data_IF_595680168600
#
_entry.id   IF_595680168600
#
_cell.length_a   1.000
_cell.length_b   1.000
_cell.length_c   1.000
_cell.angle_alpha   90.00
_cell.angle_beta   90.00
_cell.angle_gamma   90.00
#
_symmetry.space_group_name_H-M   'P 1'
#
loop_
_entity.id
_entity.type
_entity.pdbx_description
1 polymer ?
#
# COMPACT_ATOMS: atom_id res chain seq x y z
N UNK A 1 23.70 -28.04 -49.67
CA UNK A 1 23.86 -29.63 -49.26
C UNK A 1 22.78 -29.74 -47.85
N UNK A 2 22.31 -30.87 -48.64
CA UNK A 2 20.83 -31.65 -48.00
C UNK A 2 21.79 -32.59 -46.45
N UNK A 3 21.03 -32.02 -45.43
CA UNK A 3 20.58 -33.75 -44.57
C UNK A 3 19.77 -33.65 -44.06
N UNK A 4 19.11 -34.84 -44.27
CA UNK A 4 18.25 -35.53 -44.43
C UNK A 4 17.88 -35.99 -42.87
N UNK A 5 16.86 -36.67 -42.45
CA UNK A 5 16.19 -37.35 -40.96
C UNK A 5 17.03 -38.12 -39.90
N UNK A 6 16.01 -37.78 -39.14
CA UNK A 6 16.01 -39.23 -38.11
C UNK A 6 14.61 -38.88 -37.53
N UNK A 7 13.82 -39.32 -38.20
CA UNK A 7 12.25 -39.69 -37.17
C UNK A 7 12.01 -40.91 -36.40
N UNK A 8 11.63 -40.86 -34.80
CA UNK A 8 11.78 -41.89 -33.96
C UNK A 8 10.78 -41.14 -32.74
N UNK A 9 10.01 -41.77 -32.52
CA UNK A 9 8.65 -43.38 -32.78
C UNK A 9 8.12 -43.59 -31.91
N UNK A 10 6.87 -43.90 -32.48
CA UNK A 10 5.17 -44.19 -31.88
C UNK A 10 5.54 -45.38 -30.77
N UNK A 11 4.77 -44.72 -29.60
CA UNK A 11 4.00 -45.99 -28.80
C UNK A 11 2.34 -45.57 -28.39
N UNK A 12 1.90 -46.05 -28.69
CA UNK A 12 0.44 -46.05 -28.48
C UNK A 12 0.92 -47.00 -27.12
N UNK A 13 -0.36 -46.19 -25.44
CA UNK A 13 -1.09 -47.54 -24.65
C UNK A 13 -1.47 -46.98 -23.47
N UNK A 14 -2.91 -46.94 -23.25
CA UNK A 14 -3.63 -47.04 -21.78
C UNK A 14 -4.50 -46.03 -21.87
N UNK A 15 -6.16 -46.14 -22.38
CA UNK A 15 -7.37 -45.29 -21.99
C UNK A 15 -7.06 -46.14 -21.02
N UNK A 16 -7.49 -44.68 -19.71
CA UNK A 16 -8.46 -45.11 -18.54
C UNK A 16 -9.52 -44.03 -18.79
N UNK A 17 -10.96 -44.95 -18.91
CA UNK A 17 -12.02 -44.60 -18.50
C UNK A 17 -12.27 -43.81 -16.94
N UNK A 18 -12.14 -43.03 -16.97
CA UNK A 18 -12.73 -42.41 -15.34
C UNK A 18 -14.40 -42.03 -15.33
N UNK A 19 -14.96 -42.80 -14.86
CA UNK A 19 -16.14 -42.61 -14.70
C UNK A 19 -16.50 -41.50 -13.33
N UNK A 20 -17.52 -40.61 -14.01
CA UNK A 20 -17.86 -39.47 -13.53
C UNK A 20 -19.22 -40.06 -12.18
N UNK A 21 -18.25 -39.44 -11.10
CA UNK A 21 -18.93 -39.35 -9.86
C UNK A 21 -20.21 -37.90 -9.78
N UNK A 22 -20.99 -37.91 -9.69
CA UNK A 22 -21.71 -36.15 -9.47
C UNK A 22 -21.82 -36.48 -8.13
N UNK A 23 -20.96 -34.82 -8.15
CA UNK A 23 -20.82 -34.62 -6.40
C UNK A 23 -22.54 -33.16 -6.42
N UNK A 24 -23.00 -33.34 -5.61
CA UNK A 24 -23.81 -32.42 -5.08
C UNK A 24 -23.55 -31.13 -5.09
N UNK A 25 -24.09 -30.13 -5.93
CA UNK A 25 -23.20 -28.71 -5.97
C UNK A 25 -23.68 -28.11 -4.76
N UNK A 26 -22.79 -28.03 -3.89
CA UNK A 26 -23.03 -27.26 -2.43
C UNK A 26 -23.21 -25.64 -2.83
N UNK A 27 -24.80 -25.06 -3.24
CA UNK A 27 -25.01 -23.77 -3.23
C UNK A 27 -24.83 -23.16 -1.84
N UNK A 28 -23.98 -22.47 -1.77
CA UNK A 28 -23.46 -21.50 -0.78
C UNK A 28 -24.55 -20.52 -0.94
N UNK A 29 -25.46 -20.52 0.17
CA UNK A 29 -26.27 -19.77 0.77
C UNK A 29 -25.63 -18.47 1.46
N UNK A 30 -25.14 -17.73 1.20
CA UNK A 30 -24.44 -16.36 1.62
C UNK A 30 -26.01 -15.84 2.62
N UNK A 31 -26.55 -15.58 2.96
CA UNK A 31 -28.29 -15.55 3.94
C UNK A 31 -27.92 -15.41 5.69
N UNK A 32 -27.08 -15.99 5.96
CA UNK A 32 -26.36 -16.09 7.06
C UNK A 32 -25.75 -14.78 7.89
N UNK A 33 -25.47 -13.50 7.36
CA UNK A 33 -25.15 -12.36 8.00
C UNK A 33 -26.14 -11.51 8.20
N UNK A 34 -26.93 -12.03 8.48
CA UNK A 34 -28.08 -11.23 9.22
C UNK A 34 -27.66 -10.37 10.95
N UNK A 35 -26.87 -8.92 10.71
CA UNK A 35 -26.05 -8.65 11.88
C UNK A 35 -27.80 -8.46 13.02
N UNK A 36 -27.54 -8.85 14.00
CA UNK A 36 -27.90 -8.34 15.26
C UNK A 36 -28.00 -6.82 15.38
N UNK A 37 -29.33 -6.17 15.67
CA UNK A 37 -28.87 -4.86 16.30
C UNK A 37 -28.14 -4.51 17.58
N UNK A 38 -26.98 -3.79 17.14
CA UNK A 38 -26.02 -3.46 18.48
C UNK A 38 -26.68 -2.40 19.39
N UNK A 39 -26.64 -3.27 20.78
CA UNK A 39 -27.30 -1.78 21.81
C UNK A 39 -25.69 -1.60 22.33
N UNK A 40 -26.35 -0.04 22.02
CA UNK A 40 -25.16 0.78 22.66
C UNK A 40 -23.61 1.03 22.97
N UNK A 41 -22.89 2.03 22.27
CA UNK A 41 -21.71 2.84 22.57
C UNK A 41 -20.89 2.20 23.37
N UNK A 42 -19.78 1.91 22.65
CA UNK A 42 -18.03 2.80 22.42
C UNK A 42 -17.70 2.42 21.31
N UNK A 43 -16.93 3.84 20.62
CA UNK A 43 -16.45 3.96 19.52
C UNK A 43 -14.77 3.70 19.76
N UNK A 44 -13.79 2.59 19.41
CA UNK A 44 -12.39 2.77 19.17
C UNK A 44 -12.16 1.82 18.11
N UNK A 45 -12.43 1.79 16.75
CA UNK A 45 -12.46 0.84 15.66
C UNK A 45 -11.09 0.65 15.35
N UNK A 46 -10.28 -0.31 15.58
CA UNK A 46 -9.23 -1.09 14.78
C UNK A 46 -10.12 -2.34 14.61
N UNK A 47 -10.53 -2.18 13.31
CA UNK A 47 -10.54 -3.72 12.51
C UNK A 47 -9.72 -5.21 12.12
N UNK A 48 -9.46 -5.77 12.88
CA UNK A 48 -8.56 -6.86 13.21
C UNK A 48 -9.84 -8.26 12.24
N UNK A 49 -9.35 -8.61 11.81
CA UNK A 49 -9.38 -9.51 10.93
C UNK A 49 -9.00 -10.91 12.12
N UNK A 50 -9.44 -11.93 12.18
CA UNK A 50 -9.24 -13.58 13.00
C UNK A 50 -8.72 -14.10 12.74
N UNK A 51 -7.43 -14.46 13.41
CA UNK A 51 -5.93 -15.20 13.47
C UNK A 51 -4.68 -14.48 13.56
N UNK A 52 -4.25 -13.94 14.40
CA UNK A 52 -2.92 -13.95 14.99
C UNK A 52 -3.34 -13.98 16.59
N UNK A 53 -2.74 -14.68 17.26
CA UNK A 53 -2.02 -14.34 18.76
C UNK A 53 -0.87 -13.75 19.10
N UNK A 54 -0.35 -12.53 18.27
CA UNK A 54 0.59 -11.12 18.60
C UNK A 54 0.10 -10.76 20.02
N UNK A 55 1.17 -11.31 20.59
CA UNK A 55 1.23 -10.65 21.86
C UNK A 55 1.94 -9.28 22.03
N UNK A 56 0.94 -8.66 22.21
CA UNK A 56 0.57 -6.83 21.94
C UNK A 56 1.11 -6.45 23.32
N UNK A 57 2.40 -6.14 23.58
CA UNK A 57 2.71 -5.44 24.81
C UNK A 57 1.96 -4.26 25.44
N UNK A 58 1.03 -4.76 26.00
CA UNK A 58 -0.11 -3.64 26.19
C UNK A 58 1.06 -2.96 27.32
N UNK A 59 1.55 -1.98 27.45
CA UNK A 59 2.64 -1.07 28.20
C UNK A 59 0.99 -0.77 29.48
N UNK A 60 0.84 -1.26 30.23
CA UNK A 60 -0.01 -0.93 31.26
C UNK A 60 0.51 0.04 32.15
N UNK A 61 1.09 1.17 31.22
CA UNK A 61 1.08 2.76 31.54
C UNK A 61 0.17 2.94 32.62
N UNK A 62 -0.19 3.23 33.76
CA UNK A 62 -1.36 3.29 34.43
C UNK A 62 -1.30 4.71 34.56
N UNK A 63 -1.95 5.24 33.92
CA UNK A 63 -2.33 7.18 34.03
C UNK A 63 -2.05 7.45 33.97
N UNK A 64 -1.67 8.17 32.10
CA UNK A 64 -1.00 8.86 31.40
C UNK A 64 -2.65 9.83 30.60
N UNK A 65 -2.65 10.92 30.67
CA UNK A 65 -3.74 11.72 29.48
C UNK A 65 -3.63 10.92 28.09
N UNK A 66 -4.49 10.37 27.85
CA UNK A 66 -4.58 10.46 26.12
C UNK A 66 -3.91 11.23 25.50
N UNK A 67 -3.24 10.46 24.22
CA UNK A 67 -2.45 11.86 23.88
C UNK A 67 -4.18 12.10 22.39
N UNK A 68 -3.79 13.43 22.74
CA UNK A 68 -4.90 13.95 22.17
C UNK A 68 -4.59 14.89 20.52
N UNK A 69 -4.72 14.24 19.78
CA UNK A 69 -4.39 14.85 18.26
C UNK A 69 -4.81 16.61 18.26
N UNK A 70 -3.44 17.09 18.15
CA UNK A 70 -4.18 18.49 16.89
C UNK A 70 -5.15 18.83 16.43
N UNK A 71 -6.21 19.62 16.48
CA UNK A 71 -7.42 19.84 15.14
C UNK A 71 -6.67 20.02 14.23
N UNK A 72 -7.81 19.98 13.54
CA UNK A 72 -7.01 20.32 12.04
C UNK A 72 -8.56 19.80 10.74
N UNK A 73 -8.35 20.54 9.95
CA UNK A 73 -9.37 20.43 8.43
C UNK A 73 -8.28 18.79 8.19
N UNK A 74 -9.68 17.66 7.60
CA UNK A 74 -9.10 16.51 7.06
C UNK A 74 -8.43 16.64 5.57
N UNK A 75 -6.92 16.66 5.93
CA UNK A 75 -5.70 16.33 5.08
C UNK A 75 -5.83 14.81 4.35
N UNK A 76 -5.46 14.26 2.95
CA UNK A 76 -5.51 13.58 2.51
C UNK A 76 -4.28 13.11 1.22
N UNK A 77 -3.67 12.28 1.75
CA UNK A 77 -2.43 11.64 1.01
C UNK A 77 -2.78 10.51 0.25
N UNK A 78 -2.86 10.69 -0.72
CA UNK A 78 -2.22 9.21 -1.72
C UNK A 78 -1.07 8.96 -2.45
N UNK A 79 -0.62 7.51 -1.76
CA UNK A 79 0.82 6.58 -2.63
C UNK A 79 0.39 5.68 -3.35
N UNK A 80 1.07 5.76 -4.51
CA UNK A 80 0.92 4.51 -5.30
C UNK A 80 2.20 3.57 -4.83
N UNK A 81 1.60 2.34 -4.14
CA UNK A 81 2.58 0.91 -3.71
C UNK A 81 2.09 -0.20 -4.67
N UNK A 82 1.13 0.23 -6.12
CA UNK A 82 1.26 -0.76 -6.96
C UNK A 82 2.43 -1.34 -6.89
N UNK A 83 2.79 -2.98 -7.14
CA UNK A 83 4.55 -3.10 -6.76
C UNK A 83 4.68 -3.52 -8.82
N UNK A 84 4.00 -3.81 -9.33
CA UNK A 84 4.19 -4.49 -10.82
C UNK A 84 3.71 -3.36 -11.83
N UNK A 85 3.59 -1.60 -11.52
CA UNK A 85 3.79 -0.75 -12.60
C UNK A 85 4.11 0.78 -12.17
N UNK A 86 4.86 0.96 -13.26
CA UNK A 86 5.91 2.45 -13.25
C UNK A 86 4.84 3.29 -12.08
N UNK A 87 3.19 3.35 -12.63
CA UNK A 87 2.75 4.61 -12.37
C UNK A 87 1.06 4.28 -12.56
N UNK A 88 0.74 4.82 -11.78
CA UNK A 88 -1.14 4.54 -11.54
C UNK A 88 -1.85 5.64 -12.09
N UNK A 89 -3.44 5.73 -12.03
CA UNK A 89 -4.28 6.86 -12.14
C UNK A 89 -5.51 6.09 -11.00
N UNK A 90 -6.40 6.57 -10.75
CA UNK A 90 -7.47 6.76 -9.79
C UNK A 90 -8.68 6.90 -10.03
N UNK A 91 -9.60 6.31 -10.05
CA UNK A 91 -11.18 6.68 -9.96
C UNK A 91 -11.46 6.64 -8.79
N UNK A 92 -12.12 7.99 -7.96
CA UNK A 92 -12.47 7.74 -6.61
C UNK A 92 -14.34 8.24 -6.63
N UNK A 93 -14.71 6.72 -7.14
CA UNK A 93 -16.47 6.88 -7.05
C UNK A 93 -17.18 6.64 -5.65
N UNK A 94 -18.03 7.46 -5.76
CA UNK A 94 -18.69 7.00 -4.65
C UNK A 94 -19.39 5.64 -5.14
N UNK A 95 -19.69 5.28 -3.84
CA UNK A 95 -20.69 3.49 -3.45
C UNK A 95 -21.82 4.10 -2.93
N UNK A 96 -22.61 2.77 -3.04
CA UNK A 96 -22.59 2.20 -3.89
C UNK A 96 -23.02 2.63 -5.90
N UNK A 97 -23.23 3.62 -5.94
CA UNK A 97 -23.52 3.98 -6.96
C UNK A 97 -23.19 4.83 -8.01
N UNK A 98 -21.84 5.19 -7.79
CA UNK A 98 -20.75 6.37 -8.49
C UNK A 98 -20.83 5.53 -9.67
N UNK A 99 -21.08 5.49 -11.07
CA UNK A 99 -20.86 4.93 -12.48
C UNK A 99 -19.42 5.91 -12.96
N UNK A 100 -18.53 6.45 -12.34
CA UNK A 100 -17.57 7.08 -12.86
C UNK A 100 -17.99 8.13 -14.58
N UNK A 101 -19.40 8.69 -14.47
CA UNK A 101 -19.21 9.30 -15.33
C UNK A 101 -19.09 10.57 -15.36
N UNK A 102 -18.21 11.55 -15.90
CA UNK A 102 -18.01 13.04 -15.75
C UNK A 102 -17.43 13.02 -14.75
N UNK A 103 -16.61 11.80 -13.53
CA UNK A 103 -15.84 12.37 -12.78
C UNK A 103 -14.25 12.11 -13.49
N UNK A 104 -13.62 13.10 -13.54
CA UNK A 104 -12.03 12.85 -13.93
C UNK A 104 -10.99 11.84 -13.07
N UNK A 105 -10.51 11.00 -13.87
CA UNK A 105 -9.32 10.69 -13.08
C UNK A 105 -8.21 11.01 -12.26
N UNK A 106 -8.20 10.87 -11.73
CA UNK A 106 -6.65 11.46 -10.11
C UNK A 106 -5.58 11.00 -10.35
N UNK A 107 -4.26 11.26 -10.02
CA UNK A 107 -3.94 12.74 -10.63
C UNK A 107 -4.60 12.87 -12.49
N UNK A 108 -5.05 13.75 -12.74
CA UNK A 108 -5.72 14.23 -14.17
C UNK A 108 -4.86 14.68 -14.91
N UNK A 109 -3.53 14.75 -14.82
CA UNK A 109 -2.97 15.49 -15.81
C UNK A 109 -1.15 14.21 -15.60
N UNK A 110 -0.48 13.93 -16.66
CA UNK A 110 0.48 13.64 -16.86
C UNK A 110 0.86 12.17 -17.01
N UNK A 111 1.83 11.54 -16.45
CA UNK A 111 2.07 10.08 -16.37
C UNK A 111 1.34 9.44 -15.27
N UNK A 112 0.27 9.94 -14.59
CA UNK A 112 -0.04 8.94 -13.30
C UNK A 112 0.72 9.70 -12.13
N UNK A 113 0.27 8.94 -11.15
CA UNK A 113 1.32 8.86 -9.70
C UNK A 113 2.32 7.72 -9.99
N UNK A 114 3.68 8.25 -9.99
CA UNK A 114 4.89 6.82 -9.87
C UNK A 114 4.70 6.34 -9.03
N UNK A 115 5.20 5.07 -8.79
CA UNK A 115 5.77 3.86 -7.99
C UNK A 115 6.40 4.79 -6.59
N UNK A 116 5.85 4.61 -5.64
CA UNK A 116 6.73 5.26 -4.31
C UNK A 116 6.43 6.82 -4.14
N UNK A 117 5.77 7.43 -5.44
CA UNK A 117 5.52 8.52 -5.45
C UNK A 117 4.12 8.92 -4.41
N UNK A 118 3.63 9.88 -3.56
CA UNK A 118 2.82 10.38 -3.12
C UNK A 118 2.48 12.15 -3.51
N UNK A 119 0.62 12.31 -3.63
CA UNK A 119 0.65 13.44 -3.78
C UNK A 119 -0.98 14.09 -2.58
N UNK A 120 -0.79 15.30 -1.94
CA UNK A 120 -2.15 15.09 -1.37
C UNK A 120 -3.43 15.52 -2.24
N UNK A 121 -4.12 15.49 -1.76
CA UNK A 121 -6.01 15.64 -2.57
C UNK A 121 -6.11 17.45 -1.85
N UNK A 122 -5.66 18.02 -2.04
CA UNK A 122 -6.36 19.74 -2.14
C UNK A 122 -6.64 20.83 -2.99
N UNK A 123 -8.23 21.26 -2.97
CA UNK A 123 -9.36 20.21 -2.08
C UNK A 123 -9.33 19.25 -1.66
N UNK A 124 -10.23 18.28 -1.21
CA UNK A 124 -10.46 17.15 -0.78
C UNK A 124 -11.38 16.72 -1.63
N UNK A 125 -12.50 17.83 -1.90
CA UNK A 125 -13.48 17.80 -2.97
C UNK A 125 -12.93 17.96 -4.28
N UNK A 126 -11.85 18.50 -4.81
CA UNK A 126 -11.77 17.94 -6.37
C UNK A 126 -11.52 16.75 -6.75
N UNK A 127 -11.49 15.45 -5.74
CA UNK A 127 -11.49 14.25 -6.17
C UNK A 127 -12.38 13.30 -5.20
N UNK A 128 -12.75 13.34 -4.16
CA UNK A 128 -13.50 13.04 -3.31
C UNK A 128 -14.77 13.45 -3.46
N UNK A 129 -15.60 12.38 -3.48
CA UNK A 129 -17.27 13.03 -3.64
C UNK A 129 -17.90 13.06 -1.83
N UNK A 130 -18.48 14.06 -1.91
CA UNK A 130 -18.53 14.69 -0.35
C UNK A 130 -20.11 14.05 0.17
N UNK A 131 -19.64 13.43 1.00
CA UNK A 131 -20.39 13.06 1.90
C UNK A 131 -20.90 11.47 1.55
N UNK A 132 -20.20 10.77 0.98
CA UNK A 132 -20.47 9.37 0.22
C UNK A 132 -19.02 8.74 0.68
N UNK A 133 -19.12 7.56 0.72
CA UNK A 133 -17.97 6.66 1.29
C UNK A 133 -17.54 6.09 -0.10
N UNK A 134 -16.77 6.21 -0.92
CA UNK A 134 -15.64 5.95 -1.63
C UNK A 134 -15.21 4.89 -1.97
N UNK A 135 -15.27 3.98 -2.99
CA UNK A 135 -14.40 3.11 -3.69
C UNK A 135 -13.26 3.72 -4.50
N UNK A 136 -12.35 3.50 -4.07
CA UNK A 136 -11.09 3.90 -5.68
C UNK A 136 -10.64 2.89 -6.61
N UNK A 137 -10.86 3.07 -7.98
CA UNK A 137 -9.91 2.46 -8.58
C UNK A 137 -9.05 3.00 -8.99
N UNK A 138 -7.90 1.48 -8.80
CA UNK A 138 -6.54 1.82 -9.24
C UNK A 138 -6.73 1.37 -10.81
N UNK A 139 -5.64 2.29 -12.28
CA UNK A 139 -5.61 1.93 -13.09
C UNK A 139 -4.14 2.58 -13.17
N UNK A 140 -3.79 1.06 -14.26
CA UNK A 140 -2.46 0.64 -14.58
C UNK A 140 -2.36 0.25 -16.04
N UNK A 141 -0.88 0.32 -16.45
CA UNK A 141 -0.73 -0.27 -17.88
C UNK A 141 -0.28 1.51 -18.91
N UNK A 142 -0.94 1.15 -20.44
CA UNK A 142 -1.30 2.33 -21.32
C UNK A 142 -2.01 3.24 -20.68
N UNK A 143 -1.21 4.39 -19.59
CA UNK A 143 -1.85 5.28 -19.06
C UNK A 143 -2.10 6.53 -19.96
N UNK A 144 -1.45 7.17 -21.44
CA UNK A 144 -1.75 7.93 -22.26
C UNK A 144 -3.17 7.56 -23.21
N UNK A 145 -3.77 5.89 -23.08
CA UNK A 145 -5.24 5.56 -23.43
C UNK A 145 -5.84 5.96 -22.82
N UNK A 146 -5.67 6.76 -21.56
CA UNK A 146 -7.25 7.44 -20.78
C UNK A 146 -7.19 8.52 -20.81
N UNK A 147 -6.36 9.46 -21.73
CA UNK A 147 -6.54 10.98 -22.05
C UNK A 147 -7.63 11.48 -22.40
N UNK A 148 -8.24 12.40 -21.68
CA UNK A 148 -9.97 13.28 -22.07
C UNK A 148 -10.75 12.15 -21.84
N UNK A 149 -10.48 10.75 -21.52
CA UNK A 149 -11.73 10.02 -20.74
C UNK A 149 -12.43 10.27 -19.28
N UNK A 150 -13.62 10.04 -19.07
CA UNK A 150 -13.98 9.77 -17.52
C UNK A 150 -13.69 8.73 -17.27
N UNK A 151 -13.89 8.52 -15.96
CA UNK A 151 -14.00 7.10 -15.42
C UNK A 151 -14.91 6.03 -15.88
N UNK A 152 -15.93 6.31 -16.02
CA UNK A 152 -17.10 5.17 -16.59
C UNK A 152 -16.38 4.60 -17.59
N UNK A 153 -15.61 5.58 -18.42
CA UNK A 153 -14.94 5.37 -20.21
C UNK A 153 -13.39 4.55 -20.27
N UNK A 154 -12.81 4.42 -18.90
CA UNK A 154 -11.74 4.28 -18.20
C UNK A 154 -11.88 3.08 -17.97
N UNK A 155 -13.14 2.85 -17.13
CA UNK A 155 -12.94 1.83 -16.76
C UNK A 155 -13.70 0.36 -17.74
N UNK A 156 -14.88 1.01 -18.62
CA UNK A 156 -14.81 0.10 -19.93
C UNK A 156 -14.15 -0.24 -20.66
N UNK A 157 -12.95 0.53 -20.99
CA UNK A 157 -11.78 0.45 -21.28
C UNK A 157 -11.19 -0.74 -20.91
N UNK A 158 -10.45 -0.30 -19.66
CA UNK A 158 -10.17 -1.49 -19.02
C UNK A 158 -10.74 -3.04 -19.15
N UNK A 159 -12.13 -3.33 -19.18
CA UNK A 159 -12.63 -3.88 -19.21
C UNK A 159 -12.70 -4.68 -21.02
N UNK A 160 -12.52 -4.66 -21.75
CA UNK A 160 -12.22 -4.98 -23.05
C UNK A 160 -11.05 -6.15 -22.92
N UNK A 161 -11.45 -7.02 -24.16
CA UNK A 161 -10.36 -7.72 -24.17
C UNK A 161 -8.88 -7.64 -24.62
N UNK A 162 -8.04 -7.81 -24.09
CA UNK A 162 -6.54 -7.01 -24.83
C UNK A 162 -6.67 -5.56 -24.42
N UNK A 163 -7.27 -4.99 -23.41
CA UNK A 163 -6.96 -3.65 -22.71
C UNK A 163 -5.77 -3.29 -23.07
N UNK A 164 -5.36 -1.97 -23.23
CA UNK A 164 -3.98 -1.44 -23.05
C UNK A 164 -3.95 -1.17 -21.59
N UNK A 165 -4.87 -1.06 -20.72
CA UNK A 165 -5.17 -0.85 -19.28
C UNK A 165 -5.64 -1.73 -18.57
N UNK A 166 -4.92 -1.76 -17.24
CA UNK A 166 -5.70 -2.53 -16.17
C UNK A 166 -6.50 -1.55 -15.10
N UNK A 167 -7.84 -2.34 -14.31
CA UNK A 167 -8.13 -1.41 -13.21
C UNK A 167 -8.84 -2.75 -12.36
N UNK A 168 -8.34 -2.19 -11.05
CA UNK A 168 -8.70 -2.87 -9.96
C UNK A 168 -10.08 -2.26 -9.37
N UNK A 169 -10.89 -2.81 -8.72
CA UNK A 169 -11.67 -1.93 -7.27
C UNK A 169 -10.98 -2.12 -6.12
N UNK A 170 -10.82 -1.02 -5.35
CA UNK A 170 -10.33 -1.39 -3.93
C UNK A 170 -11.42 -1.23 -3.12
N UNK A 171 -11.13 -1.97 -2.08
CA UNK A 171 -11.80 -1.70 -0.84
C UNK A 171 -12.28 -0.41 -0.26
N UNK A 172 -13.45 -0.22 0.11
CA UNK A 172 -14.61 1.48 0.34
C UNK A 172 -13.87 1.78 1.10
N UNK A 173 -13.92 3.11 1.24
CA UNK A 173 -13.16 4.32 2.74
C UNK A 173 -14.67 4.89 3.08
N UNK A 174 -15.23 4.33 3.91
CA UNK A 174 -16.30 4.75 4.70
C UNK A 174 -16.52 6.43 4.81
N UNK A 175 -17.83 7.33 4.14
CA UNK A 175 -17.84 8.64 4.19
C UNK A 175 -17.51 9.24 5.51
N UNK A 176 -17.60 8.52 7.01
CA UNK A 176 -16.84 9.52 8.27
C UNK A 176 -15.45 9.58 8.16
N UNK A 177 -15.05 8.75 7.63
CA UNK A 177 -13.52 8.58 7.70
C UNK A 177 -12.77 10.15 6.90
N UNK A 178 -13.86 11.06 6.24
CA UNK A 178 -13.29 11.72 5.63
C UNK A 178 -13.79 13.25 6.46
N UNK A 179 -14.54 13.19 7.33
CA UNK A 179 -15.23 13.80 8.15
C UNK A 179 -14.18 14.40 9.32
N UNK A 180 -13.17 12.96 9.84
CA UNK A 180 -12.85 12.95 11.24
C UNK A 180 -11.77 14.25 11.55
N UNK A 181 -11.50 15.44 10.92
CA UNK A 181 -10.84 16.16 11.35
C UNK A 181 -9.15 15.38 11.33
N UNK A 182 -8.65 14.63 10.40
CA UNK A 182 -7.72 13.66 10.78
C UNK A 182 -6.65 14.03 8.99
N UNK A 183 -5.38 13.59 9.21
CA UNK A 183 -4.54 13.52 8.25
C UNK A 183 -4.28 12.30 7.71
N UNK A 184 -5.16 11.92 6.39
CA UNK A 184 -5.09 10.29 6.42
C UNK A 184 -3.87 10.27 5.27
N UNK A 185 -4.15 8.76 5.41
CA UNK A 185 -2.61 8.53 4.21
C UNK A 185 -3.60 7.10 3.67
N UNK A 186 -4.10 7.63 2.41
CA UNK A 186 -4.57 6.27 1.44
C UNK A 186 -3.10 5.68 0.69
N UNK A 187 -3.23 4.25 0.76
CA UNK A 187 -1.82 3.81 -0.60
C UNK A 187 -2.57 2.71 -1.04
N UNK A 188 -2.42 2.58 -2.26
CA UNK A 188 -2.58 1.12 -3.17
C UNK A 188 -2.25 0.66 -3.17
N UNK A 189 -1.86 -0.99 -2.77
CA UNK A 189 -0.89 -1.71 -2.77
C UNK A 189 -1.29 -3.12 -3.18
N UNK A 190 -0.42 -3.96 -3.43
CA UNK A 190 0.06 -5.13 -4.13
C UNK A 190 0.26 -4.91 -5.42
N UNK A 191 -0.14 -5.99 -6.74
CA UNK A 191 -0.10 -5.84 -7.94
C UNK A 191 -1.53 -6.13 -8.60
N UNK A 192 -1.74 -5.56 -9.58
CA UNK A 192 -2.52 -5.75 -10.91
C UNK A 192 -2.77 -6.62 -11.78
N UNK A 193 -1.62 -7.44 -11.96
CA UNK A 193 -1.25 -8.57 -13.04
C UNK A 193 -1.70 -7.99 -14.32
N UNK A 194 -2.09 -9.19 -15.12
CA UNK A 194 -2.05 -8.72 -16.54
C UNK A 194 -1.46 -9.91 -17.40
N UNK A 195 -1.08 -9.86 -18.67
CA UNK A 195 -0.78 -10.70 -19.69
C UNK A 195 0.87 -10.16 -19.12
N UNK A 196 1.98 -11.22 -19.23
CA UNK A 196 3.14 -10.76 -19.09
C UNK A 196 4.08 -10.34 -17.37
N UNK A 197 3.09 -10.57 -16.35
CA UNK A 197 3.25 -10.81 -14.67
C UNK A 197 3.24 -12.09 -14.60
N UNK A 198 3.84 -12.69 -14.79
CA UNK A 198 3.98 -14.09 -14.26
C UNK A 198 5.49 -14.58 -14.50
N UNK A 199 6.05 -15.14 -13.07
CA UNK A 199 7.41 -15.27 -12.74
C UNK A 199 7.32 -16.16 -11.82
N UNK A 200 8.72 -16.87 -11.30
CA UNK A 200 8.84 -18.26 -10.70
C UNK A 200 8.92 -17.51 -8.88
N UNK A 201 9.05 -16.11 -8.65
CA UNK A 201 9.04 -15.02 -7.94
C UNK A 201 8.20 -14.27 -7.76
N UNK A 202 6.57 -14.58 -8.05
CA UNK A 202 6.08 -13.47 -8.38
C UNK A 202 5.24 -13.20 -6.61
N UNK A 203 5.27 -14.32 -6.30
CA UNK A 203 4.60 -14.21 -4.93
C UNK A 203 5.35 -13.69 -3.54
N UNK A 204 6.53 -13.36 -4.10
CA UNK A 204 7.65 -12.46 -2.96
C UNK A 204 7.13 -11.22 -3.26
N UNK A 205 7.02 -10.90 -5.01
CA UNK A 205 7.02 -9.52 -5.50
C UNK A 205 5.42 -8.44 -4.79
N UNK A 206 4.65 -9.65 -4.77
CA UNK A 206 2.75 -9.36 -5.20
C UNK A 206 2.33 -9.58 -3.90
N UNK A 207 2.87 -10.92 -3.34
CA UNK A 207 1.84 -11.26 -2.23
C UNK A 207 1.40 -13.01 -2.26
N UNK A 208 1.34 -13.96 -1.33
CA UNK A 208 1.29 -15.22 -0.82
C UNK A 208 -0.01 -15.57 -2.29
N UNK A 209 -1.07 -14.58 -1.53
CA UNK A 209 -2.33 -15.14 -2.91
C UNK A 209 -2.60 -14.55 -4.56
N UNK A 210 -1.28 -14.08 -4.67
CA UNK A 210 -1.21 -13.22 -6.08
C UNK A 210 -1.31 -14.52 -7.03
N UNK A 211 -1.75 -14.32 -8.34
CA UNK A 211 -1.60 -14.89 -9.22
C UNK A 211 -1.93 -13.87 -11.20
N UNK A 212 -1.20 -14.28 -12.26
CA UNK A 212 -1.96 -13.45 -13.09
C UNK A 212 -3.54 -12.98 -13.20
N UNK A 213 -4.23 -14.01 -12.86
CA UNK A 213 -5.29 -13.98 -12.92
C UNK A 213 -6.34 -13.54 -11.62
N UNK A 214 -5.30 -13.63 -10.48
CA UNK A 214 -6.45 -13.18 -8.92
C UNK A 214 -5.20 -12.04 -8.68
N UNK A 215 -5.27 -10.83 -8.64
CA UNK A 215 -4.71 -9.96 -8.17
C UNK A 215 -4.54 -9.45 -6.93
N UNK A 216 -3.58 -9.21 -6.39
CA UNK A 216 -3.72 -8.73 -4.92
C UNK A 216 -3.89 -7.20 -4.41
N UNK A 217 -4.10 -6.28 -5.92
CA UNK A 217 -4.88 -5.32 -5.41
C UNK A 217 -5.45 -4.89 -4.13
N UNK A 218 -4.91 -3.35 -3.68
CA UNK A 218 -4.99 -3.87 -1.97
C UNK A 218 -5.34 -2.10 -1.87
N UNK A 219 -5.98 -1.79 -0.17
CA UNK A 219 -6.07 -0.80 0.26
C UNK A 219 -5.54 -0.48 1.49
N UNK A 220 -4.12 0.08 2.01
CA UNK A 220 -4.48 0.55 3.18
C UNK A 220 -4.89 1.87 3.35
N UNK A 221 -5.53 2.23 4.13
CA UNK A 221 -6.48 3.41 4.72
C UNK A 221 -5.87 3.61 6.49
N UNK A 222 -5.05 4.75 6.56
CA UNK A 222 -4.27 5.05 8.32
C UNK A 222 -4.33 6.54 8.36
N UNK A 223 -4.94 6.81 9.76
CA UNK A 223 -4.72 7.80 9.98
C UNK A 223 -3.36 8.61 10.75
N UNK A 224 -2.33 9.82 9.97
CA UNK A 224 -0.90 9.92 10.49
C UNK A 224 -1.65 10.92 11.98
N UNK A 225 -0.99 10.85 12.54
CA UNK A 225 -0.56 11.80 13.77
C UNK A 225 0.02 13.48 13.39
N UNK A 226 -0.58 14.49 13.59
CA UNK A 226 -0.56 15.71 13.53
C UNK A 226 0.97 16.19 14.59
N UNK A 227 0.51 15.48 15.41
CA UNK A 227 1.52 15.39 16.69
C UNK A 227 3.41 16.13 16.11
N UNK A 228 3.68 17.42 16.82
CA UNK A 228 5.28 17.72 16.68
C UNK A 228 5.76 17.59 17.76
N UNK A 229 7.39 17.88 17.81
CA UNK A 229 8.00 18.03 18.67
C UNK A 229 8.87 19.09 18.61
N UNK A 230 8.70 19.76 19.39
CA UNK A 230 9.93 21.06 19.21
C UNK A 230 11.75 20.34 19.39
N UNK A 231 12.77 20.72 18.57
CA UNK A 231 13.78 20.59 18.32
C UNK A 231 14.12 18.76 18.18
N UNK A 232 13.12 18.38 17.20
CA UNK A 232 13.25 16.77 17.25
C UNK A 232 12.14 16.52 15.97
N UNK A 233 12.53 15.45 15.15
CA UNK A 233 11.78 14.62 14.09
C UNK A 233 10.94 13.84 14.85
N UNK A 234 9.60 14.74 14.36
CA UNK A 234 8.53 13.64 14.91
C UNK A 234 8.04 12.34 13.64
N UNK A 235 7.97 10.82 13.60
CA UNK A 235 8.58 10.11 12.75
C UNK A 235 7.42 8.90 12.90
N UNK A 236 6.48 8.32 11.85
CA UNK A 236 5.65 7.24 11.93
C UNK A 236 6.20 6.64 10.66
N UNK A 237 6.21 4.58 10.60
CA UNK A 237 6.03 4.16 10.02
C UNK A 237 4.80 3.65 9.48
N UNK A 238 4.17 3.37 8.24
CA UNK A 238 3.51 2.60 7.83
C UNK A 238 3.68 1.34 6.91
N UNK A 239 3.09 0.51 6.86
CA UNK A 239 3.73 -0.24 6.37
C UNK A 239 2.23 -1.30 5.44
N UNK A 240 2.45 -0.81 3.60
CA UNK A 240 1.79 -1.03 2.77
C UNK A 240 2.38 -2.34 1.82
N UNK A 241 3.24 -3.24 2.42
CA UNK A 241 4.11 -3.86 1.59
C UNK A 241 2.76 -4.80 1.70
N UNK A 242 2.02 -5.28 0.51
CA UNK A 242 1.21 -6.77 0.90
C UNK A 242 1.50 -8.10 0.89
N UNK A 243 3.38 -7.92 0.18
CA UNK A 243 4.03 -9.35 0.38
C UNK A 243 5.13 -9.42 1.17
N UNK A 244 5.07 -8.14 1.88
CA UNK A 244 5.95 -8.18 3.30
C UNK A 244 5.43 -9.09 3.98
N UNK A 245 5.93 -9.83 4.82
CA UNK A 245 5.36 -10.30 6.70
C UNK A 245 5.61 -9.02 7.10
N UNK A 246 5.15 -9.36 8.80
CA UNK A 246 5.70 -7.79 9.79
C UNK A 246 6.82 -7.66 9.55
N UNK A 247 7.80 -6.42 9.96
CA UNK A 247 8.84 -6.01 10.17
C UNK A 247 8.81 -4.96 11.17
N UNK A 248 10.29 -5.17 11.89
CA UNK A 248 10.73 -3.66 12.33
C UNK A 248 11.22 -2.99 11.34
N UNK A 249 11.31 -1.47 11.44
CA UNK A 249 12.36 -0.29 11.08
C UNK A 249 12.87 0.33 11.62
N UNK A 250 14.07 0.49 11.25
CA UNK A 250 15.02 1.68 12.22
C UNK A 250 15.77 2.59 11.38
N UNK A 251 16.56 3.54 11.72
CA UNK A 251 17.10 4.48 10.77
C UNK A 251 18.61 4.25 11.07
N UNK A 252 19.64 4.12 10.53
CA UNK A 252 21.00 3.98 10.53
C UNK A 252 21.36 5.24 9.86
N UNK A 253 22.14 6.06 10.85
CA UNK A 253 22.64 7.41 10.54
C UNK A 253 23.81 7.28 9.73
N UNK A 254 23.88 8.42 8.88
CA UNK A 254 25.27 8.34 7.90
C UNK A 254 26.20 8.32 8.42
N UNK A 255 26.62 8.05 9.80
CA UNK A 255 27.48 8.53 10.81
C UNK A 255 28.00 7.17 11.37
N UNK A 256 29.18 6.52 10.94
CA UNK A 256 29.75 5.61 11.74
C UNK A 256 30.05 5.50 12.97
N UNK A 257 29.67 6.85 13.90
CA UNK A 257 30.07 7.00 15.76
C UNK A 257 28.18 6.72 16.00
N UNK A 258 27.40 6.85 15.29
CA UNK A 258 25.71 6.50 15.51
C UNK A 258 24.82 5.09 15.63
N UNK A 259 24.73 4.82 16.31
CA UNK A 259 24.09 3.07 16.46
C UNK A 259 23.12 3.43 15.43
N UNK A 260 22.37 2.55 14.81
CA UNK A 260 21.12 2.14 14.16
C UNK A 260 19.67 2.40 15.39
N UNK A 261 18.47 3.26 15.26
CA UNK A 261 17.28 3.85 16.12
C UNK A 261 16.56 3.08 15.16
N UNK A 262 16.07 2.42 16.33
CA UNK A 262 14.34 1.51 16.11
C UNK A 262 13.22 2.74 15.90
N UNK A 263 12.71 2.74 15.20
CA UNK A 263 11.35 3.69 14.78
C UNK A 263 9.91 2.52 14.79
N UNK A 264 9.74 1.92 14.29
CA UNK A 264 8.91 1.13 14.95
C UNK A 264 9.21 -0.57 14.85
N UNK A 265 8.29 -1.12 15.70
CA UNK A 265 8.29 -2.58 16.26
C UNK A 265 6.88 -3.77 15.40
N UNK A 266 7.31 -4.48 15.01
CA UNK A 266 6.21 -5.48 14.75
C UNK A 266 5.43 -4.60 14.34
N UNK A 267 5.40 -4.56 13.04
CA UNK A 267 4.68 -3.59 12.16
C UNK A 267 3.70 -4.76 11.54
N UNK A 268 2.48 -4.73 11.21
CA UNK A 268 2.30 -5.81 10.23
C UNK A 268 1.21 -4.34 9.14
N UNK A 269 0.95 -5.36 8.15
CA UNK A 269 0.62 -4.95 6.94
C UNK A 269 -0.90 -4.11 7.12
N UNK A 270 -0.99 -2.82 6.81
CA UNK A 270 -2.33 -1.93 6.96
C UNK A 270 -2.06 -0.92 8.10
N UNK A 271 -1.00 -1.95 8.90
CA UNK A 271 -0.52 -0.63 10.45
C UNK A 271 0.45 0.69 10.37
N UNK A 272 0.24 1.71 11.22
CA UNK A 272 1.17 2.42 11.42
C UNK A 272 1.36 2.68 12.42
N UNK A 273 2.83 2.75 12.92
CA UNK A 273 3.31 3.01 14.41
C UNK A 273 4.69 3.95 14.49
N UNK A 274 5.22 4.22 15.32
CA UNK A 274 4.39 4.38 16.52
C UNK A 274 3.59 5.75 16.76
N UNK A 275 2.33 5.09 17.60
CA UNK A 275 1.22 6.28 17.51
C UNK A 275 0.88 6.51 18.92
N UNK A 276 1.83 7.77 20.04
CA UNK A 276 2.11 9.08 19.19
C UNK A 276 3.42 8.77 18.40
N UNK A 277 3.85 9.58 17.08
CA UNK A 277 4.84 9.29 16.94
C UNK A 277 6.24 9.32 17.27
N UNK A 278 7.50 8.73 16.75
CA UNK A 278 8.82 8.85 17.29
C UNK A 278 9.20 10.07 17.57
N UNK A 279 9.98 10.51 18.97
CA UNK A 279 10.40 11.53 18.42
C UNK A 279 11.64 11.60 19.18
N UNK A 280 12.31 10.39 19.08
CA UNK A 280 14.10 10.59 19.85
C UNK A 280 15.32 10.79 18.90
N UNK A 281 14.89 11.64 17.86
CA UNK A 281 16.11 12.22 16.60
C UNK A 281 15.50 13.39 16.62
N UNK A 282 17.54 14.31 16.43
CA UNK A 282 16.66 15.54 15.88
C UNK A 282 17.15 15.31 14.60
N UNK A 283 17.36 16.62 13.74
CA UNK A 283 18.09 16.62 12.24
C UNK A 283 19.22 16.55 12.05
N UNK A 284 19.94 16.54 13.22
CA UNK A 284 21.09 17.23 13.45
C UNK A 284 21.97 15.70 13.75
N UNK A 285 20.54 14.79 14.35
CA UNK A 285 21.26 13.52 14.80
C UNK A 285 21.47 12.43 13.94
N UNK A 286 20.77 12.97 12.85
CA UNK A 286 20.64 12.32 11.66
C UNK A 286 22.24 12.10 10.22
N UNK A 287 22.85 12.96 10.58
CA UNK A 287 23.99 13.62 9.84
C UNK A 287 23.17 13.89 8.30
N UNK A 288 24.26 13.42 7.12
CA UNK A 288 23.40 13.91 5.77
C UNK A 288 22.54 12.99 5.59
N UNK A 289 21.13 13.57 5.24
CA UNK A 289 20.30 13.15 5.10
C UNK A 289 19.84 11.79 4.15
N UNK A 290 20.86 12.40 2.89
CA UNK A 290 21.08 11.16 1.90
C UNK A 290 22.19 10.02 2.03
N UNK A 291 22.94 10.28 3.26
CA UNK A 291 23.58 8.75 4.15
C UNK A 291 22.75 8.19 4.95
N UNK A 292 21.43 8.66 5.25
CA UNK A 292 20.45 7.60 6.03
C UNK A 292 20.07 6.39 5.36
N UNK A 293 20.34 5.31 6.31
CA UNK A 293 19.28 4.27 5.71
C UNK A 293 17.75 3.86 6.33
N UNK A 294 17.40 3.24 5.64
CA UNK A 294 16.31 3.06 6.21
C UNK A 294 16.11 0.97 6.35
N UNK A 295 16.63 0.57 7.21
CA UNK A 295 16.57 -0.66 7.28
C UNK A 295 15.87 -1.43 8.15
N UNK A 296 14.96 -2.80 7.64
CA UNK A 296 14.08 -2.94 7.38
C UNK A 296 14.12 -4.97 8.02
N UNK A 297 14.00 -5.49 9.32
CA UNK A 297 14.05 -6.60 9.70
C UNK A 297 12.84 -7.55 9.99
N UNK A 298 12.91 -8.93 10.17
CA UNK A 298 12.14 -9.94 10.71
C UNK A 298 11.98 -9.78 12.61
N UNK A 299 10.54 -9.48 12.56
CA UNK A 299 10.56 -9.60 14.21
C UNK A 299 11.30 -10.66 14.84
N UNK A 300 11.80 -10.56 15.99
CA UNK A 300 12.81 -11.65 16.33
C UNK A 300 14.56 -11.47 15.43
N UNK A 301 14.61 -11.01 14.83
CA UNK A 301 15.36 -11.05 14.09
C UNK A 301 16.35 -9.90 13.97
N UNK A 302 17.89 -9.98 14.10
CA UNK A 302 18.63 -9.09 13.92
C UNK A 302 19.10 -8.76 12.63
N UNK A 303 19.09 -9.74 11.94
CA UNK A 303 19.25 -9.68 10.79
C UNK A 303 18.75 -8.76 9.96
N UNK A 304 19.76 -7.96 8.90
CA UNK A 304 18.99 -6.82 7.70
C UNK A 304 18.44 -7.53 7.13
N UNK A 305 16.90 -7.38 6.23
CA UNK A 305 16.48 -8.02 5.60
C UNK A 305 16.32 -7.32 3.76
N UNK A 306 16.28 -6.06 4.34
CA UNK A 306 16.67 -5.08 3.47
C UNK A 306 17.11 -3.25 3.86
N UNK A 307 17.56 -2.57 3.10
CA UNK A 307 18.44 -1.27 3.08
C UNK A 307 17.94 -0.91 2.30
N UNK A 308 17.62 0.41 2.44
CA UNK A 308 17.39 1.66 1.57
C UNK A 308 17.60 2.86 1.85
N UNK A 309 18.65 3.53 0.98
CA UNK A 309 18.93 5.15 1.20
C UNK A 309 17.78 6.21 1.41
N UNK A 310 18.12 6.82 2.10
CA UNK A 310 16.91 7.77 1.83
C UNK A 310 17.45 8.85 0.87
N UNK A 311 18.52 8.72 0.24
CA UNK A 311 18.64 9.25 -1.09
C UNK A 311 17.78 8.83 -2.58
N UNK A 312 17.98 7.35 -2.23
CA UNK A 312 16.67 7.10 -3.07
C UNK A 312 15.25 7.13 -3.02
N UNK A 313 15.04 7.21 -1.57
CA UNK A 313 13.57 7.73 -0.62
C UNK A 313 12.95 9.33 -1.36
N UNK A 314 14.18 10.26 -1.00
CA UNK A 314 14.11 11.32 -1.59
C UNK A 314 13.69 11.85 -3.04
N UNK A 315 14.87 10.80 -3.67
CA UNK A 315 14.76 11.18 -5.04
C UNK A 315 13.12 10.89 -5.83
N UNK A 316 12.29 9.73 -5.15
CA UNK A 316 10.89 9.41 -4.98
C UNK A 316 9.87 10.18 -4.32
N UNK A 317 10.52 11.24 -3.71
CA UNK A 317 9.47 11.80 -2.79
C UNK A 317 9.09 13.71 -3.50
N UNK A 318 8.09 13.79 -2.77
CA UNK A 318 7.37 15.57 -3.06
C UNK A 318 7.87 16.47 -1.40
N UNK A 319 8.70 15.64 -0.83
CA UNK A 319 9.67 16.04 0.50
C UNK A 319 10.85 16.87 0.13
N UNK A 320 11.20 17.71 0.04
CA UNK A 320 12.90 18.30 -0.50
C UNK A 320 13.89 17.87 1.24
N UNK A 321 15.00 17.49 0.56
CA UNK A 321 15.72 16.97 1.50
C UNK A 321 16.06 18.17 2.38
N UNK A 322 16.08 19.63 1.85
CA UNK A 322 16.88 20.77 2.67
C UNK A 322 15.26 21.04 3.40
N UNK A 323 14.12 20.40 3.45
CA UNK A 323 13.17 20.69 3.61
C UNK A 323 12.44 20.09 5.30
N UNK A 324 13.57 18.96 5.09
CA UNK A 324 13.54 18.35 6.41
C UNK A 324 14.35 18.93 7.51
N UNK A 325 13.61 19.18 8.78
CA UNK A 325 14.06 20.15 9.43
C UNK A 325 12.91 19.79 11.40
N UNK A 326 13.89 20.15 12.07
CA UNK A 326 13.33 19.63 13.54
C UNK A 326 12.02 21.05 14.11
N UNK A 327 10.83 19.79 14.69
CA UNK A 327 9.75 20.30 14.63
C UNK A 327 8.49 19.84 13.40
N UNK A 328 8.65 18.99 12.84
CA UNK A 328 7.97 18.54 11.48
C UNK A 328 8.14 17.60 12.08
N UNK A 329 5.90 16.88 11.28
CA UNK A 329 6.05 15.21 11.47
C UNK A 329 6.09 14.75 9.94
N UNK A 330 7.43 13.57 9.79
CA UNK A 330 7.02 12.53 8.41
C UNK A 330 6.90 11.04 8.78
N UNK A 331 6.14 10.75 7.84
CA UNK A 331 5.65 9.08 7.80
C UNK A 331 6.67 8.43 6.14
N UNK A 332 6.98 7.50 6.89
CA UNK A 332 7.71 6.48 6.12
C UNK A 332 6.23 5.41 5.20
N UNK A 333 6.56 5.48 4.07
CA UNK A 333 5.67 4.37 4.07
C UNK A 333 6.22 3.01 3.15
N UNK A 334 6.55 2.18 3.90
CA UNK A 334 6.69 0.68 3.06
C UNK A 334 5.67 0.13 1.51
N UNK A 335 6.70 -0.08 1.10
CA UNK A 335 5.96 -0.25 -0.49
C UNK A 335 6.90 -1.42 -1.13
N UNK A 336 6.31 -1.82 -2.04
CA UNK A 336 6.84 -2.97 -3.06
C UNK A 336 6.96 -4.36 -2.30
N UNK A 337 7.78 -5.18 -3.07
CA UNK A 337 7.81 -6.04 -2.73
C UNK A 337 8.45 -6.96 -1.46
N UNK A 338 8.65 -8.27 -0.95
CA UNK A 338 8.77 -8.80 0.68
C UNK A 338 10.68 -8.33 0.63
N UNK A 339 11.10 -8.27 1.89
CA UNK A 339 12.63 -7.67 2.48
C UNK A 339 13.22 -8.82 1.60
N UNK A 340 14.48 -8.10 0.56
CA UNK A 340 15.33 -9.18 0.36
C UNK A 340 14.72 -9.80 -1.26
N UNK A 341 13.77 -9.57 -1.43
CA UNK A 341 13.68 -9.73 -3.20
C UNK A 341 14.13 -8.87 -4.17
N UNK A 342 14.91 -9.56 -4.55
CA UNK A 342 16.21 -8.69 -5.62
C UNK A 342 15.20 -8.30 -6.76
N UNK A 343 15.82 -7.25 -7.41
CA UNK A 343 15.44 -6.73 -9.10
C UNK A 343 15.26 -8.39 -9.85
N UNK A 344 14.35 -8.04 -10.22
CA UNK A 344 14.62 -8.82 -12.13
C UNK A 344 13.00 -9.38 -12.27
N UNK A 345 12.31 -9.31 -11.65
CA UNK A 345 10.81 -9.74 -11.75
C UNK A 345 10.44 -8.37 -12.13
N UNK A 346 8.93 -8.36 -12.31
CA UNK A 346 7.83 -7.90 -13.15
C UNK A 346 7.57 -5.94 -11.98
N UNK A 347 8.19 -6.46 -10.63
CA UNK A 347 7.92 -5.71 -9.40
C UNK A 347 9.03 -4.76 -9.39
N UNK A 348 8.52 -4.02 -8.29
CA UNK A 348 9.29 -3.26 -7.73
C UNK A 348 9.74 -3.66 -6.50
N UNK A 349 11.25 -3.93 -6.20
CA UNK A 349 11.62 -3.97 -4.96
C UNK A 349 11.06 -3.06 -3.88
N UNK A 350 11.74 -3.75 -2.36
CA UNK A 350 10.97 -2.95 -1.24
C UNK A 350 11.57 -1.49 -1.06
N UNK A 351 10.51 -0.52 -0.93
CA UNK A 351 11.07 0.53 -1.04
C UNK A 351 10.22 1.56 0.24
N UNK A 352 10.78 2.67 0.32
CA UNK A 352 9.64 3.58 1.45
C UNK A 352 9.13 5.08 0.58
N UNK A 353 8.60 5.62 0.82
CA UNK A 353 7.78 6.94 -0.30
C UNK A 353 7.88 7.51 1.91
N UNK A 354 8.60 9.19 1.26
CA UNK A 354 8.60 10.01 2.33
C UNK A 354 7.35 10.71 2.50
N UNK A 355 6.84 11.58 3.32
CA UNK A 355 5.89 12.23 3.45
C UNK A 355 5.69 12.79 4.11
N UNK A 356 5.42 14.20 4.64
CA UNK A 356 4.92 15.57 5.09
C UNK A 356 3.31 14.23 6.24
N UNK A 357 3.35 14.22 7.46
CA UNK A 357 2.34 13.64 8.36
C UNK A 357 1.15 14.60 8.36
N UNK A 358 1.02 15.94 7.93
CA UNK A 358 0.12 16.97 7.74
C UNK A 358 0.37 17.79 6.44
N UNK A 359 0.44 17.40 5.28
CA UNK A 359 0.53 18.05 4.15
C UNK A 359 0.06 19.49 3.80
#
# INVERSE_FOLDING_TARGET
MLHRVVSIGCACFGGILLAALGIPGCTQDHDLLGRDPPSAASTSGAGGGPGSTSSSATTTGTGGGGVVEPPGPTRLTVVNGVADHDAVRFCFLAYPDGTGAGVAPWPGEGAGLGFARSRAIEPLGAAIPEGASVRAHVIAGDLDATEGLDCAEILALAAEPAAPIVAAGLPVVPAPVFAEEKSLLLVATGCLGGEGHTHAREKQGCGDAYTADTPTAGLVAVAMSRQTSFGRLSLQVAHASAAAPPVNVRLAPGRADVSAVPVAQDLSYGAISPFPPFVGLSRGDLGALEEVEIETYEPLSATVTSSVSMREILANSDVPADDVSDGQGLVLVAIGAAPGTERGGFWHPLTYALLWADP
#
